data_IF_352935461103
#
_entry.id   IF_352935461103
#
_cell.length_a   1.000
_cell.length_b   1.000
_cell.length_c   1.000
_cell.angle_alpha   90.00
_cell.angle_beta   90.00
_cell.angle_gamma   90.00
#
_symmetry.space_group_name_H-M   'P 1'
#
loop_
_entity.id
_entity.type
_entity.pdbx_description
1 polymer ?
#
# COMPACT_ATOMS: atom_id res chain seq x y z
N UNK A 1 -25.67 22.66 11.96
CA UNK A 1 -25.27 21.15 11.58
C UNK A 1 -25.77 20.39 12.19
N UNK A 2 -27.08 19.79 11.72
CA UNK A 2 -27.86 18.79 12.35
C UNK A 2 -27.39 17.31 11.55
N UNK A 3 -26.38 16.58 11.34
CA UNK A 3 -26.13 15.45 10.80
C UNK A 3 -24.97 14.74 11.75
N UNK A 4 -25.99 13.51 11.49
CA UNK A 4 -25.00 12.22 12.71
C UNK A 4 -24.08 11.69 11.96
N UNK A 5 -23.57 10.40 12.66
CA UNK A 5 -22.30 9.51 12.52
C UNK A 5 -22.90 8.64 11.56
N UNK A 6 -24.21 8.23 11.37
CA UNK A 6 -24.96 7.54 9.80
C UNK A 6 -24.77 8.09 8.76
N UNK A 7 -25.25 9.60 8.82
CA UNK A 7 -24.90 10.33 8.03
C UNK A 7 -23.78 10.56 6.86
N UNK A 8 -22.58 10.59 7.76
CA UNK A 8 -21.13 11.03 7.63
C UNK A 8 -20.65 8.92 6.93
N UNK A 9 -21.66 8.48 7.75
CA UNK A 9 -20.75 6.69 7.07
C UNK A 9 -21.75 6.32 5.72
N UNK A 10 -22.89 7.29 5.67
CA UNK A 10 -23.36 7.10 4.02
C UNK A 10 -22.96 7.81 3.04
N UNK A 11 -22.10 9.08 3.75
CA UNK A 11 -21.83 9.74 2.51
C UNK A 11 -20.29 9.08 2.18
N UNK A 12 -19.12 9.02 3.06
CA UNK A 12 -17.94 8.10 2.24
C UNK A 12 -17.98 6.80 1.97
N UNK A 13 -19.13 5.94 2.35
CA UNK A 13 -19.53 4.95 1.22
C UNK A 13 -20.00 5.04 -0.09
N UNK A 14 -20.87 6.62 0.14
CA UNK A 14 -21.29 6.54 -1.26
C UNK A 14 -20.20 7.18 -2.10
N UNK A 15 -18.91 8.00 -1.72
CA UNK A 15 -18.13 8.43 -2.32
C UNK A 15 -17.19 7.15 -2.54
N UNK A 16 -16.98 6.60 -1.62
CA UNK A 16 -15.59 5.49 -2.54
C UNK A 16 -16.93 4.08 -3.22
N UNK A 17 -17.77 4.27 -3.07
CA UNK A 17 -18.68 2.82 -4.21
C UNK A 17 -18.62 3.89 -5.63
N UNK A 18 -19.12 5.51 -5.73
CA UNK A 18 -19.51 5.90 -6.80
C UNK A 18 -20.99 6.01 -7.50
N UNK A 19 -21.96 4.97 -6.14
CA UNK A 19 -23.00 4.88 -6.00
C UNK A 19 -23.74 5.14 -4.92
N UNK A 20 -25.02 5.29 -4.66
CA UNK A 20 -25.99 5.55 -3.37
C UNK A 20 -26.72 4.44 -3.40
N UNK A 21 -26.97 3.88 -4.62
CA UNK A 21 -27.43 2.38 -4.66
C UNK A 21 -26.50 1.34 -3.73
N UNK A 22 -25.77 1.18 -4.55
CA UNK A 22 -24.48 0.32 -3.44
C UNK A 22 -24.24 0.59 -2.14
N UNK A 23 -24.19 2.01 -1.62
CA UNK A 23 -24.00 2.52 -0.50
C UNK A 23 -24.90 1.92 0.32
N UNK A 24 -26.27 2.14 -0.36
CA UNK A 24 -27.57 1.58 0.65
C UNK A 24 -27.47 0.34 0.96
N UNK A 25 -26.75 -0.47 0.14
CA UNK A 25 -27.06 -1.72 0.62
C UNK A 25 -26.13 -2.25 1.20
N UNK A 26 -25.12 -1.54 1.43
CA UNK A 26 -23.48 -1.51 2.13
C UNK A 26 -24.06 -1.51 4.00
N UNK A 27 -25.39 -0.30 3.82
CA UNK A 27 -25.67 -0.40 5.30
C UNK A 27 -27.02 -0.62 5.54
N UNK A 28 -27.37 -1.37 5.05
CA UNK A 28 -29.07 -2.06 5.19
C UNK A 28 -30.28 -1.29 5.42
N UNK A 29 -29.88 -0.22 4.01
CA UNK A 29 -30.94 0.94 4.42
C UNK A 29 -31.31 0.75 2.57
N UNK A 30 -32.55 0.96 2.59
CA UNK A 30 -33.64 1.28 1.42
C UNK A 30 -32.73 2.70 0.38
N UNK A 31 -33.15 2.29 -0.73
CA UNK A 31 -32.36 3.72 -1.66
C UNK A 31 -32.96 4.95 -1.53
N UNK A 32 -34.15 5.22 -1.30
CA UNK A 32 -35.40 5.57 -1.00
C UNK A 32 -34.49 6.75 0.12
N UNK A 33 -34.59 5.89 1.88
CA UNK A 33 -34.10 6.66 2.32
C UNK A 33 -32.32 7.25 2.33
N UNK A 34 -31.27 6.13 2.17
CA UNK A 34 -30.09 6.96 1.62
C UNK A 34 -30.14 8.24 0.86
N UNK A 35 -30.95 7.56 -0.59
CA UNK A 35 -31.29 9.56 -0.67
C UNK A 35 -31.32 10.36 -0.13
N UNK A 36 -32.32 10.57 0.62
CA UNK A 36 -33.42 11.47 1.25
C UNK A 36 -32.22 11.69 2.09
N UNK A 37 -31.44 10.90 3.19
CA UNK A 37 -30.01 11.74 4.23
C UNK A 37 -29.31 12.54 3.39
N UNK A 38 -28.55 11.74 2.05
CA UNK A 38 -27.67 12.54 1.42
C UNK A 38 -28.33 13.96 0.96
N UNK A 39 -29.68 14.21 0.36
CA UNK A 39 -30.12 15.48 0.31
C UNK A 39 -30.24 16.26 1.43
N UNK A 40 -30.90 15.59 2.38
CA UNK A 40 -30.92 16.33 4.22
C UNK A 40 -29.51 16.58 4.42
N UNK A 41 -28.65 16.11 4.46
CA UNK A 41 -26.97 16.56 4.18
C UNK A 41 -26.55 17.80 3.34
N UNK A 42 -26.58 17.55 1.98
CA UNK A 42 -26.59 18.88 1.07
C UNK A 42 -26.94 20.13 1.29
N UNK A 43 -28.54 19.86 1.65
CA UNK A 43 -29.38 21.03 2.43
C UNK A 43 -28.58 21.65 3.58
N UNK A 44 -27.99 20.92 4.57
CA UNK A 44 -27.09 21.82 5.76
C UNK A 44 -26.11 21.96 5.42
N UNK A 45 -25.52 21.28 4.72
CA UNK A 45 -24.12 22.11 3.91
C UNK A 45 -24.00 23.59 3.28
N UNK A 46 -25.74 23.50 2.31
CA UNK A 46 -26.09 24.66 2.02
C UNK A 46 -25.54 24.64 0.29
N UNK A 47 -24.69 23.40 0.21
CA UNK A 47 -24.67 23.59 -1.13
C UNK A 47 -24.25 21.98 -1.96
N UNK A 48 -24.34 21.83 -3.31
CA UNK A 48 -24.31 20.63 -3.52
C UNK A 48 -22.66 19.50 -3.26
N UNK A 49 -22.92 18.21 -2.49
CA UNK A 49 -21.86 17.45 -2.12
C UNK A 49 -21.39 16.32 -3.52
N UNK A 50 -22.61 16.11 -4.52
CA UNK A 50 -22.64 15.37 -4.91
C UNK A 50 -22.80 16.04 -6.75
N UNK A 51 -21.71 15.13 -7.33
CA UNK A 51 -22.51 15.67 -9.20
C UNK A 51 -23.75 13.94 -9.22
N UNK A 52 -24.94 14.82 -9.63
CA UNK A 52 -25.75 13.14 -9.98
C UNK A 52 -25.11 12.77 -11.38
N UNK A 53 -24.65 11.72 -11.99
CA UNK A 53 -24.56 10.92 -13.38
C UNK A 53 -25.15 10.26 -13.87
N UNK A 54 -25.69 9.70 -15.01
CA UNK A 54 -26.44 8.50 -15.54
C UNK A 54 -26.46 7.44 -15.01
N UNK A 55 -24.72 7.16 -14.75
CA UNK A 55 -23.94 5.97 -13.95
C UNK A 55 -23.71 6.00 -12.40
N UNK A 56 -23.90 6.79 -11.86
CA UNK A 56 -23.56 7.01 -10.24
C UNK A 56 -23.79 8.59 -9.75
N UNK A 57 -22.58 8.42 -9.31
CA UNK A 57 -22.48 10.09 -8.31
C UNK A 57 -20.89 10.24 -8.40
N UNK A 58 -20.55 11.60 -7.99
CA UNK A 58 -18.99 12.24 -8.15
C UNK A 58 -19.20 13.23 -7.41
N UNK A 59 -18.27 13.45 -6.74
CA UNK A 59 -18.01 14.53 -5.49
C UNK A 59 -17.78 15.83 -6.51
N UNK A 60 -18.28 17.02 -5.87
CA UNK A 60 -18.34 18.57 -6.13
C UNK A 60 -16.93 18.53 -5.15
N UNK A 61 -16.00 19.32 -5.54
CA UNK A 61 -15.14 20.25 -5.10
C UNK A 61 -15.49 20.32 -3.15
N UNK A 62 -16.57 20.92 -2.94
CA UNK A 62 -17.13 20.85 -1.68
C UNK A 62 -17.38 19.70 -1.23
N UNK A 63 -17.65 18.32 -1.79
CA UNK A 63 -17.97 16.73 -1.26
C UNK A 63 -16.51 16.48 -1.33
N UNK A 64 -15.42 16.78 -2.06
CA UNK A 64 -13.95 16.60 -1.49
C UNK A 64 -13.91 16.81 0.08
N UNK A 65 -14.15 17.97 0.38
CA UNK A 65 -13.60 18.56 1.80
C UNK A 65 -14.64 18.09 2.61
N UNK A 66 -15.80 17.58 2.54
CA UNK A 66 -16.46 17.03 3.20
C UNK A 66 -16.45 15.71 3.56
N UNK A 67 -15.70 14.77 2.42
CA UNK A 67 -15.32 13.47 3.08
C UNK A 67 -13.92 13.68 3.03
N UNK A 68 -13.24 14.22 3.20
CA UNK A 68 -11.98 14.35 3.96
C UNK A 68 -12.49 14.20 5.50
N UNK A 69 -13.16 15.29 5.71
CA UNK A 69 -13.41 15.99 7.56
C UNK A 69 -13.96 14.95 7.77
N UNK A 70 -15.06 14.01 7.45
CA UNK A 70 -16.19 13.20 7.40
C UNK A 70 -15.64 11.98 7.89
N UNK A 71 -14.11 11.77 7.16
CA UNK A 71 -13.24 10.47 7.44
C UNK A 71 -12.80 10.34 8.67
N UNK A 72 -12.18 11.96 9.27
CA UNK A 72 -11.91 12.50 10.26
C UNK A 72 -12.72 12.48 11.93
N UNK A 73 -13.67 12.76 11.49
CA UNK A 73 -14.54 12.60 12.41
C UNK A 73 -14.96 11.23 12.85
N UNK A 74 -15.08 10.03 11.97
CA UNK A 74 -15.55 8.73 11.80
C UNK A 74 -14.63 8.02 12.42
N UNK A 75 -12.88 8.73 11.87
CA UNK A 75 -11.83 7.98 12.98
C UNK A 75 -11.87 7.94 14.57
N UNK A 76 -11.73 9.98 14.73
CA UNK A 76 -11.89 9.89 15.91
C UNK A 76 -13.23 8.83 16.90
N UNK A 77 -14.37 9.05 16.28
CA UNK A 77 -14.94 7.97 17.01
C UNK A 77 -14.68 6.76 17.25
N UNK A 78 -13.77 6.40 16.19
CA UNK A 78 -13.06 4.77 16.56
C UNK A 78 -12.55 4.57 17.50
N UNK A 79 -11.70 5.86 17.57
CA UNK A 79 -10.53 6.16 18.12
C UNK A 79 -11.13 6.03 19.73
N UNK A 80 -12.22 6.96 19.97
CA UNK A 80 -12.39 7.13 21.23
C UNK A 80 -13.27 5.53 21.95
N UNK A 81 -13.93 5.25 20.58
CA UNK A 81 -14.45 3.42 21.08
C UNK A 81 -13.09 2.68 21.40
N UNK A 82 -12.11 2.64 20.82
CA UNK A 82 -10.95 1.86 21.11
C UNK A 82 -10.36 2.21 22.82
N UNK A 83 -9.49 3.76 22.55
CA UNK A 83 -9.55 3.85 24.10
C UNK A 83 -10.43 3.56 25.08
N UNK A 84 -11.57 3.83 25.31
CA UNK A 84 -12.82 3.22 26.21
C UNK A 84 -12.37 1.89 26.43
N UNK A 85 -12.53 0.70 25.24
CA UNK A 85 -12.04 -0.43 25.56
C UNK A 85 -10.83 -0.85 26.15
N UNK A 86 -9.78 0.26 26.10
CA UNK A 86 -8.47 -0.19 26.65
C UNK A 86 -8.71 -0.40 28.22
N UNK A 87 -9.69 0.28 29.06
CA UNK A 87 -9.89 0.56 30.40
C UNK A 87 -10.72 -1.12 30.79
N UNK A 88 -11.24 -2.13 29.77
CA UNK A 88 -12.18 -3.13 29.93
C UNK A 88 -11.11 -4.37 29.66
N UNK A 89 -9.62 -4.14 29.62
CA UNK A 89 -8.64 -5.60 29.48
C UNK A 89 -8.50 -5.81 28.02
N UNK A 90 -7.60 -4.80 27.43
CA UNK A 90 -6.49 -4.77 26.33
C UNK A 90 -6.80 -4.26 24.77
N UNK A 91 -5.94 -4.37 24.23
CA UNK A 91 -5.94 -3.49 23.17
C UNK A 91 -6.52 -4.28 21.88
N UNK A 92 -7.99 -3.21 21.63
CA UNK A 92 -8.76 -3.50 20.61
C UNK A 92 -9.59 -2.70 19.29
N UNK A 93 -8.78 -3.09 18.12
CA UNK A 93 -8.87 -2.33 16.76
C UNK A 93 -9.06 -3.27 15.65
N UNK A 94 -9.68 -1.91 14.55
CA UNK A 94 -9.70 -2.29 13.21
C UNK A 94 -8.39 -1.79 12.68
N UNK A 95 -6.84 -2.00 12.30
CA UNK A 95 -5.80 -0.95 11.26
C UNK A 95 -5.69 -1.32 9.77
N UNK A 96 -6.27 -0.10 9.08
CA UNK A 96 -6.18 -0.19 7.42
C UNK A 96 -4.79 -0.15 7.48
N UNK A 97 -4.14 -1.11 6.67
CA UNK A 97 -3.04 -0.69 5.94
C UNK A 97 -2.61 -0.85 4.77
N UNK A 98 -2.55 -0.11 3.91
CA UNK A 98 -2.02 0.27 2.63
C UNK A 98 -0.52 0.01 2.37
N UNK A 99 0.14 -1.31 2.10
CA UNK A 99 1.21 -1.65 1.58
C UNK A 99 1.70 -1.77 0.00
N UNK A 100 2.56 -1.89 -0.17
CA UNK A 100 3.16 -2.32 -1.84
C UNK A 100 3.39 -3.54 -1.76
N UNK A 101 4.12 -4.44 -3.00
CA UNK A 101 3.80 -5.67 -3.63
C UNK A 101 4.94 -6.38 -2.49
N UNK A 102 6.17 -5.59 -1.89
CA UNK A 102 7.20 -5.75 -1.81
C UNK A 102 6.98 -6.39 -0.06
N UNK A 103 5.82 -4.88 0.59
CA UNK A 103 5.68 -5.20 1.94
C UNK A 103 5.00 -6.53 2.60
N UNK A 104 3.62 -6.81 1.54
CA UNK A 104 2.97 -7.55 1.42
C UNK A 104 3.15 -8.93 1.15
N UNK A 105 4.20 -9.19 0.34
CA UNK A 105 4.54 -10.38 -0.05
C UNK A 105 5.79 -11.17 0.36
N UNK A 106 6.68 -10.60 0.96
CA UNK A 106 8.39 -9.85 1.56
C UNK A 106 7.80 -10.22 3.58
N UNK A 107 8.24 -9.04 4.05
CA UNK A 107 8.42 -9.20 5.00
C UNK A 107 6.86 -8.92 6.30
N UNK A 108 6.01 -8.39 5.57
CA UNK A 108 4.73 -8.29 6.61
C UNK A 108 4.55 -9.36 7.03
N UNK A 109 4.50 -11.30 6.20
CA UNK A 109 3.80 -12.36 6.30
C UNK A 109 4.50 -13.02 7.71
N UNK A 110 5.86 -12.30 7.73
CA UNK A 110 6.90 -12.65 8.57
C UNK A 110 6.88 -11.84 9.90
N UNK A 111 6.17 -10.85 10.02
CA UNK A 111 5.75 -9.85 11.35
C UNK A 111 4.46 -10.07 12.02
N UNK A 112 3.70 -9.88 10.37
CA UNK A 112 2.17 -9.80 11.52
C UNK A 112 1.55 -11.47 12.45
N UNK A 113 2.00 -12.18 11.91
CA UNK A 113 1.66 -13.85 12.93
C UNK A 113 2.20 -13.21 14.09
N UNK A 114 3.25 -12.90 14.57
CA UNK A 114 3.87 -12.98 15.87
C UNK A 114 3.11 -11.73 16.21
N UNK A 115 2.86 -10.40 15.55
CA UNK A 115 2.07 -9.40 16.28
C UNK A 115 0.64 -9.92 16.47
N UNK A 116 -0.26 -10.30 15.79
CA UNK A 116 -1.53 -10.58 15.81
C UNK A 116 -1.57 -11.78 16.63
N UNK A 117 -1.05 -13.02 16.90
CA UNK A 117 -1.07 -13.67 18.41
C UNK A 117 -0.58 -13.07 19.28
N UNK A 118 0.22 -12.21 19.25
CA UNK A 118 -0.04 -10.91 21.10
C UNK A 118 -1.14 -10.47 20.92
N UNK A 119 -2.02 -9.98 19.90
CA UNK A 119 -2.70 -8.89 20.21
C UNK A 119 -4.12 -9.88 19.58
N UNK A 120 -5.00 -10.78 19.81
CA UNK A 120 -5.49 -11.32 19.38
C UNK A 120 -7.43 -11.02 19.06
N UNK A 121 -7.15 -9.09 19.74
CA UNK A 121 -8.66 -8.32 19.36
C UNK A 121 -8.06 -7.27 18.67
N UNK A 122 -6.73 -7.32 17.52
CA UNK A 122 -6.91 -6.50 16.99
C UNK A 122 -6.94 -7.16 15.36
N UNK A 123 -7.54 -6.60 14.53
CA UNK A 123 -8.06 -6.91 12.90
C UNK A 123 -7.16 -6.28 12.15
N UNK A 124 -6.62 -6.50 11.02
CA UNK A 124 -5.65 -5.72 9.96
C UNK A 124 -6.53 -5.96 8.60
N UNK A 125 -7.13 -4.71 8.21
CA UNK A 125 -6.98 -4.84 6.61
C UNK A 125 -6.13 -4.20 5.98
N UNK A 126 -5.43 -5.27 5.58
CA UNK A 126 -4.54 -5.61 4.41
C UNK A 126 -4.81 -4.98 3.44
N UNK A 127 -4.14 -4.10 2.25
CA UNK A 127 -4.39 -4.02 0.79
C UNK A 127 -3.14 -3.40 0.03
N UNK A 128 -3.13 -4.48 -1.25
CA UNK A 128 -2.24 -3.70 -1.93
C UNK A 128 -2.28 -2.69 -2.60
N UNK A 129 -1.20 -1.64 -2.71
CA UNK A 129 -1.18 -0.73 -3.41
C UNK A 129 -0.15 -0.27 -3.94
N UNK A 130 0.29 0.93 -5.36
CA UNK A 130 1.11 1.39 -5.36
C UNK A 130 1.23 2.66 -4.31
N UNK A 131 2.64 2.98 -4.59
CA UNK A 131 3.10 4.36 -3.78
C UNK A 131 1.87 5.20 -3.57
N UNK A 132 1.72 5.79 -4.53
CA UNK A 132 1.24 7.33 -4.92
C UNK A 132 -0.19 7.09 -4.29
N UNK A 133 -0.88 5.97 -4.38
CA UNK A 133 -2.12 5.35 -3.73
C UNK A 133 -2.21 5.00 -2.54
N UNK A 134 -1.02 4.50 -1.62
CA UNK A 134 -0.68 4.43 -0.46
C UNK A 134 -0.88 5.81 0.10
N UNK A 135 0.27 6.30 -0.15
CA UNK A 135 0.59 8.03 -0.10
C UNK A 135 -0.94 8.76 0.37
N UNK A 136 -1.87 8.52 -0.88
CA UNK A 136 -2.96 9.58 -1.26
C UNK A 136 -3.91 9.02 -0.36
N UNK A 137 -3.96 7.37 0.03
CA UNK A 137 -5.01 6.77 1.01
C UNK A 137 -4.77 6.76 2.40
N UNK A 138 -3.66 7.43 3.05
CA UNK A 138 -3.22 7.33 4.03
C UNK A 138 -3.40 9.27 4.40
N UNK A 139 -3.64 10.33 3.29
CA UNK A 139 -3.83 11.75 3.57
C UNK A 139 -5.72 11.39 3.54
N UNK A 140 -5.90 10.90 2.70
CA UNK A 140 -7.27 10.84 2.62
C UNK A 140 -8.00 10.13 3.82
N UNK A 141 -7.41 9.24 4.53
CA UNK A 141 -7.75 8.77 5.69
C UNK A 141 -8.45 7.33 5.28
N UNK A 142 -8.24 6.81 4.12
CA UNK A 142 -8.78 5.27 3.95
C UNK A 142 -7.80 4.28 4.47
N UNK A 143 -6.63 4.83 4.38
CA UNK A 143 -5.64 3.88 5.56
C UNK A 143 -4.89 4.55 6.90
N UNK A 144 -4.44 3.77 7.39
CA UNK A 144 -4.14 4.32 9.24
C UNK A 144 -2.58 4.34 8.87
N UNK A 145 -2.34 3.23 8.09
CA UNK A 145 -0.98 3.07 7.80
C UNK A 145 -0.83 2.88 6.61
N UNK A 146 0.59 3.78 5.79
CA UNK A 146 0.99 3.03 4.72
C UNK A 146 2.33 2.80 4.34
N UNK A 147 2.74 1.50 3.79
CA UNK A 147 3.89 0.76 3.77
C UNK A 147 4.64 1.41 2.00
N UNK A 148 5.65 2.06 2.45
CA UNK A 148 6.10 2.16 0.89
C UNK A 148 7.43 2.04 0.71
N UNK A 149 7.72 2.03 -0.43
CA UNK A 149 9.62 1.38 -0.39
C UNK A 149 10.17 2.65 -2.05
N UNK A 150 11.50 3.03 -1.25
CA UNK A 150 11.79 3.90 -2.98
C UNK A 150 11.27 5.31 -2.54
N UNK A 151 11.71 5.69 -3.87
CA UNK A 151 11.19 7.82 -4.05
C UNK A 151 9.49 7.54 -4.01
N UNK A 152 8.90 8.25 -3.08
CA UNK A 152 7.55 8.56 -3.20
C UNK A 152 7.62 9.83 -2.52
N UNK A 153 6.19 10.67 -3.22
CA UNK A 153 5.88 12.00 -2.79
C UNK A 153 4.97 11.74 -1.43
N UNK A 154 5.77 11.91 -0.20
CA UNK A 154 4.81 12.16 0.71
C UNK A 154 3.60 12.45 0.97
N UNK A 155 3.30 13.83 0.35
CA UNK A 155 2.20 15.00 0.24
C UNK A 155 1.74 15.58 1.66
N UNK A 156 2.84 15.76 2.44
CA UNK A 156 2.97 16.26 4.03
C UNK A 156 2.84 15.47 4.70
N UNK A 157 2.68 13.95 4.48
CA UNK A 157 2.99 12.73 5.78
C UNK A 157 3.64 12.63 6.43
N UNK A 158 4.01 11.96 7.66
CA UNK A 158 4.63 11.96 8.63
C UNK A 158 5.32 10.62 7.79
N UNK A 159 6.55 10.62 7.45
CA UNK A 159 7.86 9.28 7.08
C UNK A 159 8.24 8.87 8.06
N UNK A 160 8.51 7.65 8.86
CA UNK A 160 8.74 7.09 9.86
C UNK A 160 10.15 5.61 8.89
N UNK A 161 11.36 6.13 8.95
CA UNK A 161 12.22 5.45 8.12
C UNK A 161 12.22 4.15 9.00
N UNK A 162 12.22 2.98 8.37
CA UNK A 162 12.65 1.86 9.37
C UNK A 162 13.20 1.07 9.00
N UNK A 163 13.74 0.59 7.56
CA UNK A 163 14.86 0.05 6.77
C UNK A 163 15.15 0.44 5.26
N UNK A 164 15.89 -0.69 4.92
CA UNK A 164 16.45 -0.06 3.53
C UNK A 164 16.73 -1.36 3.22
N UNK A 165 16.15 -1.81 1.76
CA UNK A 165 16.70 -2.82 1.11
C UNK A 165 17.21 -2.54 -0.46
N UNK A 166 17.62 -3.73 -1.29
CA UNK A 166 18.46 -3.31 -2.38
C UNK A 166 17.84 -3.72 -3.59
N UNK A 167 17.61 -3.28 -4.76
CA UNK A 167 17.09 -4.40 -6.06
C UNK A 167 18.40 -5.08 -6.36
N UNK A 168 18.17 -5.80 -6.97
CA UNK A 168 19.39 -7.23 -7.97
C UNK A 168 18.78 -7.48 -8.87
N UNK A 169 20.24 -7.63 -9.56
CA UNK A 169 19.37 -8.19 -10.65
C UNK A 169 19.53 -10.00 -10.45
N UNK A 170 18.18 -10.95 -10.69
CA UNK A 170 18.56 -12.05 -10.92
C UNK A 170 18.53 -12.76 -11.90
N UNK A 171 19.28 -13.89 -12.73
CA UNK A 171 19.60 -14.52 -13.43
C UNK A 171 19.58 -16.17 -13.44
N UNK A 172 19.31 -17.22 -14.33
CA UNK A 172 19.42 -18.15 -14.44
C UNK A 172 21.10 -18.33 -13.80
N UNK A 173 20.58 -19.53 -13.36
CA UNK A 173 22.68 -20.05 -12.87
C UNK A 173 23.55 -20.63 -13.54
N UNK A 174 23.19 -20.42 -15.06
CA UNK A 174 23.45 -21.12 -16.38
C UNK A 174 24.23 -19.89 -17.04
N UNK A 175 23.37 -18.37 -16.87
CA UNK A 175 23.50 -17.42 -17.70
C UNK A 175 24.71 -16.18 -17.60
N UNK A 176 24.73 -15.84 -18.81
CA UNK A 176 26.41 -15.25 -18.83
C UNK A 176 27.08 -14.50 -17.84
N UNK A 177 25.50 -13.86 -16.91
CA UNK A 177 26.21 -12.95 -16.09
C UNK A 177 26.19 -13.69 -14.89
N UNK A 178 26.12 -14.67 -14.37
CA UNK A 178 25.66 -15.50 -13.15
C UNK A 178 26.70 -15.55 -12.14
N UNK A 179 28.47 -15.30 -12.87
CA UNK A 179 29.13 -15.35 -11.85
C UNK A 179 29.89 -13.72 -12.12
N UNK A 180 28.77 -12.78 -12.42
CA UNK A 180 29.45 -11.19 -11.84
C UNK A 180 28.85 -11.45 -11.03
N UNK A 181 29.74 -10.40 -9.90
CA UNK A 181 29.10 -10.05 -8.31
C UNK A 181 28.79 -8.34 -9.00
N UNK A 182 29.00 -7.63 -10.15
CA UNK A 182 28.53 -6.39 -10.04
C UNK A 182 27.69 -6.40 -11.56
N UNK A 183 26.97 -5.32 -11.52
CA UNK A 183 26.26 -5.03 -13.20
C UNK A 183 25.85 -3.66 -13.57
N UNK A 184 25.55 -2.57 -14.04
CA UNK A 184 25.17 -1.75 -14.31
C UNK A 184 23.83 -1.90 -15.00
N UNK A 185 22.57 -1.35 -14.68
CA UNK A 185 21.40 -2.04 -15.03
C UNK A 185 21.35 -1.70 -16.47
N UNK A 186 22.06 -0.44 -17.39
CA UNK A 186 21.75 -0.29 -18.72
C UNK A 186 22.27 -1.91 -19.60
N UNK A 187 23.36 -2.53 -18.48
CA UNK A 187 23.70 -3.59 -19.89
C UNK A 187 22.81 -4.76 -19.74
N UNK A 188 22.03 -4.84 -18.76
CA UNK A 188 20.99 -6.10 -18.61
C UNK A 188 20.04 -5.81 -20.02
N UNK A 189 19.95 -4.26 -20.59
CA UNK A 189 18.56 -3.76 -21.41
C UNK A 189 18.48 -4.75 -22.94
N UNK A 190 19.49 -5.36 -23.04
CA UNK A 190 19.72 -6.24 -24.24
C UNK A 190 19.24 -7.53 -23.95
N UNK A 191 18.80 -8.21 -22.75
CA UNK A 191 18.72 -9.31 -22.45
C UNK A 191 16.83 -9.70 -22.65
N UNK A 192 16.44 -10.26 -22.69
CA UNK A 192 14.89 -10.70 -21.95
C UNK A 192 14.64 -10.82 -21.08
N UNK A 193 13.72 -9.94 -20.68
CA UNK A 193 13.15 -9.51 -19.15
C UNK A 193 11.75 -10.46 -18.82
N UNK A 194 11.92 -10.64 -17.15
CA UNK A 194 10.82 -11.03 -16.65
C UNK A 194 10.62 -10.14 -15.61
N UNK A 195 9.42 -9.45 -15.72
CA UNK A 195 8.85 -8.17 -15.02
C UNK A 195 8.29 -8.30 -13.92
N UNK A 196 7.56 -7.35 -13.59
CA UNK A 196 6.28 -7.02 -12.69
C UNK A 196 5.32 -6.67 -13.41
N UNK A 197 3.94 -7.00 -13.05
CA UNK A 197 2.61 -6.79 -13.72
C UNK A 197 2.49 -4.91 -13.69
N UNK A 198 1.91 -4.16 -14.82
CA UNK A 198 1.90 -3.00 -14.94
C UNK A 198 0.80 -2.33 -13.68
N UNK A 199 1.61 -1.08 -13.62
CA UNK A 199 0.89 -0.40 -12.58
C UNK A 199 1.95 -1.09 -11.42
N UNK A 200 2.54 -1.68 -11.13
CA UNK A 200 3.12 -1.98 -9.66
C UNK A 200 4.19 -1.37 -9.68
N UNK A 201 4.58 -0.87 -8.41
CA UNK A 201 5.53 0.25 -7.85
C UNK A 201 6.54 0.12 -8.63
N UNK A 202 7.10 -1.29 -8.67
CA UNK A 202 8.41 -1.55 -8.72
C UNK A 202 8.67 -1.48 -10.58
N UNK A 203 7.37 -1.73 -11.45
CA UNK A 203 7.79 -1.95 -12.61
C UNK A 203 7.78 -0.04 -13.38
N UNK A 204 6.48 0.67 -12.50
CA UNK A 204 6.55 2.15 -12.79
C UNK A 204 7.58 2.71 -12.55
N UNK A 205 8.37 2.44 -11.46
CA UNK A 205 9.85 2.75 -11.24
C UNK A 205 10.97 2.80 -12.21
N UNK A 206 11.06 1.36 -12.79
CA UNK A 206 11.74 0.74 -14.13
C UNK A 206 11.27 1.66 -15.09
N UNK A 207 10.26 1.70 -15.57
CA UNK A 207 9.27 2.23 -16.71
C UNK A 207 10.32 3.50 -16.77
N UNK A 208 10.21 4.52 -16.06
CA UNK A 208 10.75 5.70 -15.69
C UNK A 208 12.35 5.56 -15.69
N UNK A 209 13.36 4.80 -15.38
CA UNK A 209 14.68 4.46 -15.18
C UNK A 209 15.08 4.03 -17.48
N UNK A 210 14.40 3.24 -17.42
CA UNK A 210 14.50 2.79 -18.95
C UNK A 210 14.13 4.02 -19.97
N UNK A 211 12.46 5.14 -19.69
CA UNK A 211 12.80 6.41 -20.35
C UNK A 211 13.45 6.93 -20.11
N UNK A 212 14.61 7.72 -19.09
CA UNK A 212 15.67 8.51 -19.45
C UNK A 212 17.00 7.58 -19.61
N UNK A 213 17.04 6.23 -19.78
CA UNK A 213 18.12 5.64 -20.36
C UNK A 213 17.88 5.73 -22.06
N UNK A 214 16.64 5.93 -22.76
CA UNK A 214 16.08 5.64 -23.87
C UNK A 214 16.34 4.54 -24.99
N UNK A 215 16.86 3.11 -24.08
CA UNK A 215 16.36 2.13 -24.33
C UNK A 215 15.33 1.45 -23.81
N UNK A 216 14.29 0.45 -24.95
CA UNK A 216 13.12 -0.42 -24.37
C UNK A 216 13.39 -1.68 -23.69
N UNK A 217 12.92 -1.96 -22.77
CA UNK A 217 12.98 -3.17 -21.45
C UNK A 217 12.59 -4.27 -22.63
N UNK A 218 13.13 -5.33 -22.68
CA UNK A 218 12.94 -6.42 -23.61
C UNK A 218 11.98 -7.11 -22.80
N UNK A 219 10.49 -6.97 -22.58
CA UNK A 219 9.40 -7.89 -21.65
C UNK A 219 8.97 -8.84 -22.43
N UNK A 220 9.44 -10.18 -21.75
CA UNK A 220 9.08 -11.49 -22.35
C UNK A 220 7.48 -11.63 -21.71
N UNK A 221 7.26 -11.24 -20.30
CA UNK A 221 6.51 -12.00 -19.48
C UNK A 221 6.44 -10.95 -18.12
N UNK A 222 5.26 -10.43 -17.72
CA UNK A 222 4.62 -9.73 -16.47
C UNK A 222 4.34 -10.80 -15.60
N UNK A 223 4.13 -10.45 -14.32
CA UNK A 223 3.81 -11.56 -12.94
C UNK A 223 3.42 -10.59 -12.27
N UNK A 224 2.73 -10.90 -11.13
CA UNK A 224 2.17 -10.40 -9.81
C UNK A 224 2.68 -10.46 -8.76
N UNK A 225 3.89 -11.56 -8.62
CA UNK A 225 4.76 -11.90 -7.46
C UNK A 225 6.08 -12.22 -7.76
N UNK A 226 7.04 -11.77 -6.75
CA UNK A 226 8.75 -11.89 -6.80
C UNK A 226 8.99 -13.22 -6.98
N UNK A 227 8.13 -14.40 -6.33
CA UNK A 227 8.35 -16.00 -6.21
C UNK A 227 7.95 -16.08 -7.60
N UNK A 228 7.33 -15.78 -8.32
CA UNK A 228 6.73 -16.03 -9.98
C UNK A 228 7.87 -15.62 -10.49
N UNK A 229 8.18 -14.62 -10.64
CA UNK A 229 9.64 -13.99 -10.86
C UNK A 229 10.93 -14.62 -11.12
N UNK A 230 10.93 -15.13 -9.89
CA UNK A 230 11.92 -15.98 -9.58
C UNK A 230 12.48 -17.38 -10.04
N UNK A 231 10.90 -18.06 -10.22
CA UNK A 231 10.93 -19.32 -10.74
C UNK A 231 11.18 -19.13 -12.23
N UNK A 232 10.21 -18.23 -12.79
CA UNK A 232 10.59 -17.88 -14.52
C UNK A 232 12.16 -17.51 -14.74
N UNK A 233 12.78 -16.97 -13.99
CA UNK A 233 14.10 -16.37 -14.07
C UNK A 233 15.00 -17.84 -13.91
N UNK A 234 14.48 -18.43 -12.71
CA UNK A 234 15.60 -19.64 -12.82
C UNK A 234 15.35 -21.14 -14.11
N UNK A 235 14.28 -20.95 -14.97
CA UNK A 235 13.88 -21.45 -15.74
C UNK A 235 14.22 -20.67 -17.16
N UNK A 236 15.22 -19.90 -17.15
CA UNK A 236 15.90 -19.61 -17.75
C UNK A 236 14.79 -18.58 -19.12
N UNK A 237 13.66 -17.90 -18.59
CA UNK A 237 12.81 -17.22 -19.52
C UNK A 237 13.24 -15.92 -19.85
N UNK A 238 14.30 -15.54 -18.77
CA UNK A 238 15.16 -13.77 -19.04
C UNK A 238 15.69 -13.34 -17.70
N UNK A 239 16.03 -12.15 -17.97
CA UNK A 239 16.67 -11.66 -16.13
C UNK A 239 15.59 -10.54 -15.58
N UNK A 240 15.43 -10.70 -14.45
CA UNK A 240 14.39 -10.19 -13.46
C UNK A 240 15.19 -8.95 -12.10
N UNK A 241 14.77 -8.18 -12.85
CA UNK A 241 15.11 -7.17 -11.39
C UNK A 241 14.17 -6.80 -10.10
N UNK A 242 14.24 -7.72 -8.81
CA UNK A 242 13.60 -8.20 -7.72
C UNK A 242 14.51 -7.19 -6.08
N UNK A 243 13.66 -7.37 -5.67
CA UNK A 243 14.32 -7.07 -4.15
C UNK A 243 15.04 -8.24 -3.75
N UNK A 244 16.18 -7.65 -2.76
CA UNK A 244 17.24 -8.62 -2.43
C UNK A 244 16.13 -9.58 -1.51
N UNK A 245 15.80 -9.07 -0.31
CA UNK A 245 15.16 -9.80 0.46
C UNK A 245 14.40 -10.72 -0.12
N UNK A 246 13.37 -10.69 -1.43
CA UNK A 246 12.35 -11.64 -2.35
C UNK A 246 13.22 -12.28 -2.55
N UNK A 247 14.31 -11.87 -3.14
CA UNK A 247 15.33 -12.76 -4.45
C UNK A 247 16.00 -14.21 -3.19
N UNK A 248 16.45 -13.76 -2.15
CA UNK A 248 17.27 -14.56 -0.83
C UNK A 248 16.53 -15.57 -0.67
N UNK A 249 15.20 -15.45 -0.28
CA UNK A 249 14.50 -16.71 0.01
C UNK A 249 14.19 -17.23 -0.78
N UNK A 250 14.07 -17.22 -1.90
CA UNK A 250 13.99 -17.75 -3.13
C UNK A 250 15.44 -18.42 -3.83
N UNK A 251 16.75 -18.40 -3.41
CA UNK A 251 17.92 -18.21 -4.11
C UNK A 251 18.00 -19.84 -3.72
N UNK A 252 17.38 -20.73 -2.53
CA UNK A 252 17.99 -22.17 -2.47
C UNK A 252 17.68 -22.76 -3.41
N UNK A 253 15.75 -23.19 -4.11
CA UNK A 253 15.19 -23.60 -4.56
C UNK A 253 14.92 -23.49 -6.00
N UNK A 254 15.36 -22.11 -6.49
CA UNK A 254 14.72 -21.49 -7.93
C UNK A 254 16.02 -21.54 -8.96
N UNK A 255 17.30 -22.29 -8.50
CA UNK A 255 18.83 -21.95 -9.65
C UNK A 255 18.87 -20.99 -10.00
N UNK A 256 18.77 -19.76 -9.46
CA UNK A 256 18.93 -18.07 -9.19
C UNK A 256 20.20 -17.87 -9.12
N UNK A 257 21.15 -16.66 -9.74
CA UNK A 257 22.13 -16.40 -9.06
C UNK A 257 21.53 -14.89 -8.93
N UNK A 258 22.42 -14.11 -7.97
CA UNK A 258 22.13 -12.76 -7.72
C UNK A 258 23.50 -11.69 -7.87
N UNK A 259 22.66 -11.05 -8.70
CA UNK A 259 23.77 -9.78 -9.22
C UNK A 259 23.61 -8.64 -8.40
N UNK A 260 24.51 -8.17 -8.08
CA UNK A 260 24.50 -6.29 -7.52
C UNK A 260 23.92 -5.55 -8.67
N UNK A 261 23.46 -4.47 -8.28
CA UNK A 261 23.15 -3.47 -9.69
C UNK A 261 24.36 -2.52 -9.32
N UNK A 262 25.01 -1.44 -9.69
CA UNK A 262 25.91 -0.07 -9.23
C UNK A 262 25.01 0.99 -9.32
N UNK A 263 23.87 0.83 -9.87
CA UNK A 263 22.89 2.22 -9.96
C UNK A 263 22.62 2.64 -8.69
N UNK A 264 22.46 3.55 -8.36
CA UNK A 264 22.89 4.11 -6.81
C UNK A 264 21.17 4.20 -6.78
N UNK A 265 19.70 4.39 -7.62
CA UNK A 265 18.55 3.89 -7.33
C UNK A 265 18.38 2.69 -6.73
N UNK A 266 19.06 1.66 -7.13
CA UNK A 266 19.31 0.25 -6.64
C UNK A 266 19.09 0.21 -5.11
N UNK A 267 19.15 0.82 -4.22
CA UNK A 267 18.92 1.18 -2.71
C UNK A 267 17.32 1.81 -2.58
N UNK A 268 16.73 1.09 -2.00
CA UNK A 268 15.53 1.62 -1.56
C UNK A 268 15.31 1.45 -0.14
N UNK A 269 15.12 2.61 0.17
CA UNK A 269 14.77 2.90 1.47
C UNK A 269 13.15 2.77 1.92
N UNK A 270 12.80 1.84 2.92
CA UNK A 270 11.40 1.77 2.97
C UNK A 270 11.02 2.79 4.73
N UNK A 271 9.55 3.51 4.04
CA UNK A 271 9.25 4.21 5.07
C UNK A 271 7.48 3.98 5.32
N UNK A 272 7.22 3.82 6.73
CA UNK A 272 6.09 4.13 7.12
C UNK A 272 5.20 5.23 7.35
N UNK A 273 4.30 5.46 6.37
CA UNK A 273 3.41 7.12 6.20
C UNK A 273 2.03 6.87 7.08
N UNK A 274 2.15 7.97 8.09
CA UNK A 274 1.18 8.35 8.67
C UNK A 274 0.61 9.57 8.93
N UNK A 275 -0.92 10.54 9.02
CA UNK A 275 -0.81 11.70 8.75
C UNK A 275 -0.48 12.28 9.87
N UNK A 276 -0.60 11.76 11.45
CA UNK A 276 -0.18 11.90 12.22
C UNK A 276 0.24 10.95 13.27
N UNK A 277 1.73 10.88 14.15
CA UNK A 277 1.66 9.63 14.75
C UNK A 277 0.97 9.72 16.30
N UNK A 278 1.39 11.42 16.52
CA UNK A 278 0.25 11.34 18.14
C UNK A 278 -0.83 11.12 18.16
N UNK A 279 -1.63 11.49 17.25
CA UNK A 279 -2.96 10.37 17.39
C UNK A 279 -3.51 9.23 16.93
N UNK A 280 -2.10 8.88 16.46
CA UNK A 280 -2.86 7.07 16.19
C UNK A 280 -3.31 6.45 17.27
N UNK A 281 -4.05 5.96 17.15
CA UNK A 281 -4.69 4.59 18.60
C UNK A 281 -3.46 3.58 18.85
N UNK A 282 -3.27 3.44 20.22
CA UNK A 282 -2.09 2.51 21.01
C UNK A 282 -1.34 1.48 19.82
N UNK A 283 -2.63 0.51 19.26
CA UNK A 283 -2.47 -0.42 18.69
C UNK A 283 -1.81 -0.19 17.54
N UNK A 284 -2.12 0.64 16.87
CA UNK A 284 -1.45 1.32 15.44
C UNK A 284 -0.10 1.49 15.51
N UNK A 285 0.41 2.39 16.89
CA UNK A 285 1.59 2.56 17.57
C UNK A 285 2.51 1.10 17.50
N UNK A 286 1.72 0.15 17.97
CA UNK A 286 2.21 -0.75 18.76
C UNK A 286 2.93 -1.48 17.37
N UNK A 287 1.77 -1.91 16.26
CA UNK A 287 2.23 -2.11 14.85
C UNK A 287 3.86 -1.71 14.53
N UNK A 288 3.77 -0.39 14.50
CA UNK A 288 4.62 0.57 13.98
C UNK A 288 5.83 0.05 14.68
N UNK A 289 6.15 0.03 15.88
CA UNK A 289 7.24 -0.29 17.18
C UNK A 289 7.65 -1.74 16.63
N UNK A 290 6.43 -2.55 16.08
CA UNK A 290 7.16 -4.08 15.88
C UNK A 290 7.82 -3.85 14.69
N UNK A 291 7.56 -3.51 13.79
CA UNK A 291 7.63 -2.96 12.62
C UNK A 291 9.21 -2.58 12.28
N UNK A 292 9.71 -1.53 13.59
CA UNK A 292 11.19 -1.13 13.58
C UNK A 292 11.74 -1.67 14.71
N UNK A 293 11.20 -2.44 15.37
CA UNK A 293 12.16 -3.14 16.16
C UNK A 293 12.87 -4.59 15.46
N UNK A 294 11.90 -4.63 14.30
CA UNK A 294 12.43 -6.54 13.58
C UNK A 294 13.47 -5.74 12.80
N UNK A 295 13.58 -4.75 12.38
CA UNK A 295 14.73 -4.46 11.47
C UNK A 295 15.95 -3.83 12.19
N UNK A 296 15.92 -3.59 13.61
CA UNK A 296 16.72 -2.75 14.44
C UNK A 296 17.96 -4.11 15.43
N UNK A 297 16.85 -5.34 15.36
CA UNK A 297 17.31 -6.32 16.36
C UNK A 297 18.18 -7.54 14.75
N UNK A 298 18.66 -6.95 13.39
CA UNK A 298 19.59 -7.07 12.72
C UNK A 298 18.96 -8.78 12.04
N UNK A 299 17.81 -8.70 11.87
CA UNK A 299 17.45 -9.91 11.17
C UNK A 299 16.97 -9.09 9.95
N UNK A 300 18.00 -8.69 8.63
CA UNK A 300 18.13 -8.60 7.27
C UNK A 300 18.21 -9.73 6.39
#
# INVERSE_FOLDING_TARGET
MQFDLTDLRLFVLTADKGNITRAAAGRHMSLAAASARIKALEKQAGMPLLYREARGVRLTPAGEAFLHHARGVLRQTEQLRADLQEYGGGLRGHLRVFANTTAVTDFLPEILPGFLTRNPKINIDLQEKPNPEIARGVLDGRADIGIVAGPVDTLGLQAIHFSTDRLVLAVAKNHRFARRKKIAFAQTLDEDAVGMQYGSTLQTFLAGVVDRLGKPLKLRIQLSSFDAMCRMVGAGVGVGIVPESAARRNQVGMGIALIELTDDWSVRERYILVRDRDTLPRYAESLIETLCAHYRDGVA
#
